data_IF_894061215700
#
_entry.id   IF_894061215700
#
_cell.length_a   1.000
_cell.length_b   1.000
_cell.length_c   1.000
_cell.angle_alpha   90.00
_cell.angle_beta   90.00
_cell.angle_gamma   90.00
#
_symmetry.space_group_name_H-M   'P 1'
#
loop_
_entity.id
_entity.type
_entity.pdbx_description
1 polymer ?
#
# COMPACT_ATOMS: atom_id res chain seq x y z
N UNK A 1 7.63 -38.55 -27.13
CA UNK A 1 9.64 -38.10 -27.73
C UNK A 1 10.07 -39.25 -27.44
N UNK A 2 11.10 -39.85 -28.78
CA UNK A 2 12.14 -40.32 -28.47
C UNK A 2 12.91 -40.29 -28.22
N UNK A 3 13.62 -40.43 -26.76
CA UNK A 3 15.10 -39.96 -26.35
C UNK A 3 15.89 -40.70 -27.33
N UNK A 4 16.61 -40.15 -27.93
CA UNK A 4 17.77 -41.11 -28.84
C UNK A 4 18.94 -41.36 -27.87
N UNK A 5 19.48 -40.17 -26.92
CA UNK A 5 20.96 -40.24 -26.29
C UNK A 5 20.86 -40.57 -25.25
N UNK A 6 19.82 -41.32 -24.16
CA UNK A 6 19.90 -41.61 -22.74
C UNK A 6 21.57 -42.09 -22.65
N UNK A 7 21.57 -41.39 -21.21
CA UNK A 7 23.32 -42.32 -21.15
C UNK A 7 22.55 -42.67 -19.30
N UNK A 8 22.30 -44.01 -19.19
CA UNK A 8 21.67 -44.47 -18.68
C UNK A 8 22.81 -44.76 -17.24
N UNK A 9 24.42 -45.22 -17.79
CA UNK A 9 25.00 -45.67 -16.47
C UNK A 9 26.64 -44.60 -16.01
N UNK A 10 26.23 -43.27 -16.12
CA UNK A 10 26.82 -41.87 -15.54
C UNK A 10 26.77 -42.35 -14.32
N UNK A 11 28.30 -41.51 -14.21
CA UNK A 11 28.45 -41.49 -12.78
C UNK A 11 28.79 -40.04 -12.20
N UNK A 12 28.47 -39.05 -11.25
CA UNK A 12 28.88 -37.87 -10.65
C UNK A 12 30.10 -38.74 -9.72
N UNK A 13 30.96 -37.99 -10.08
CA UNK A 13 32.14 -38.66 -8.60
C UNK A 13 32.53 -37.50 -8.24
N UNK A 14 32.69 -37.31 -6.68
CA UNK A 14 33.60 -36.14 -6.04
C UNK A 14 34.65 -37.06 -5.23
N UNK A 15 35.79 -36.96 -5.23
CA UNK A 15 37.01 -37.34 -4.51
C UNK A 15 36.47 -39.15 -4.63
N UNK A 16 36.40 -40.16 -3.91
CA UNK A 16 36.16 -41.20 -3.31
C UNK A 16 34.81 -41.53 -3.79
N UNK A 17 33.97 -40.87 -3.95
CA UNK A 17 32.56 -41.20 -3.83
C UNK A 17 31.77 -40.60 -5.07
N UNK A 18 31.03 -41.78 -5.53
CA UNK A 18 30.68 -41.95 -7.10
C UNK A 18 29.08 -41.94 -6.74
N UNK A 19 28.45 -41.18 -7.27
CA UNK A 19 26.55 -41.48 -7.89
C UNK A 19 26.34 -41.64 -8.57
N UNK A 20 25.72 -42.94 -9.14
CA UNK A 20 25.24 -43.36 -10.11
C UNK A 20 24.16 -42.26 -10.88
N UNK A 21 23.43 -42.17 -11.77
CA UNK A 21 22.80 -41.08 -12.38
C UNK A 21 22.28 -41.43 -14.24
N UNK A 22 21.41 -41.36 -14.21
CA UNK A 22 20.95 -41.28 -16.19
C UNK A 22 20.57 -40.22 -16.23
N UNK A 23 21.91 -39.61 -17.41
CA UNK A 23 21.43 -38.18 -18.28
C UNK A 23 20.97 -38.44 -19.44
N UNK A 24 20.11 -37.56 -20.12
CA UNK A 24 19.82 -37.19 -21.35
C UNK A 24 20.93 -36.30 -21.99
N UNK A 25 21.67 -36.78 -22.78
CA UNK A 25 22.08 -36.10 -23.30
C UNK A 25 21.36 -35.42 -25.21
N UNK A 26 21.86 -34.37 -25.29
CA UNK A 26 21.72 -33.11 -26.09
C UNK A 26 23.18 -33.15 -26.71
N UNK A 27 23.09 -33.45 -28.29
CA UNK A 27 24.35 -33.56 -29.00
C UNK A 27 24.67 -31.84 -28.64
N UNK A 28 26.71 -31.99 -28.66
CA UNK A 28 27.36 -30.78 -28.38
C UNK A 28 27.35 -30.07 -27.00
N UNK A 29 27.71 -30.86 -26.24
CA UNK A 29 27.55 -30.33 -24.60
C UNK A 29 28.90 -29.60 -24.66
N UNK A 30 28.85 -28.41 -24.75
CA UNK A 30 29.74 -27.69 -24.45
C UNK A 30 29.26 -26.04 -22.90
N UNK A 31 28.04 -26.57 -22.90
CA UNK A 31 27.66 -26.27 -21.78
C UNK A 31 27.14 -26.80 -20.66
N UNK A 32 27.76 -26.01 -19.10
CA UNK A 32 27.58 -26.49 -17.79
C UNK A 32 26.22 -27.35 -17.70
N UNK A 33 26.80 -28.95 -17.42
CA UNK A 33 25.69 -29.80 -17.12
C UNK A 33 24.61 -28.94 -16.06
N UNK A 34 23.42 -29.46 -15.84
CA UNK A 34 22.60 -29.01 -14.87
C UNK A 34 22.19 -30.43 -14.45
N UNK A 35 22.73 -30.80 -13.08
CA UNK A 35 21.90 -31.87 -12.14
C UNK A 35 20.96 -31.33 -11.87
N UNK A 36 19.87 -32.12 -12.19
CA UNK A 36 18.41 -32.07 -11.67
C UNK A 36 18.00 -32.40 -10.72
N UNK A 37 16.46 -32.44 -10.41
CA UNK A 37 16.14 -33.03 -8.86
C UNK A 37 16.36 -34.60 -8.74
N UNK A 38 16.56 -35.25 -9.67
CA UNK A 38 16.92 -36.77 -9.70
C UNK A 38 18.70 -37.25 -9.42
N UNK A 39 19.36 -35.98 -9.63
CA UNK A 39 20.55 -36.38 -8.22
C UNK A 39 20.26 -35.74 -6.65
N UNK A 40 19.71 -34.68 -6.50
CA UNK A 40 19.39 -33.66 -5.52
C UNK A 40 18.89 -34.92 -4.52
N UNK A 41 17.85 -36.23 -4.93
CA UNK A 41 17.05 -36.97 -3.95
C UNK A 41 18.65 -37.89 -3.50
N UNK A 42 19.33 -38.22 -4.19
CA UNK A 42 20.54 -39.16 -4.39
C UNK A 42 21.56 -39.22 -3.19
N UNK A 43 21.34 -37.26 -2.81
CA UNK A 43 22.28 -36.64 -1.64
C UNK A 43 21.29 -36.20 -0.67
N UNK A 44 19.85 -37.01 -0.55
CA UNK A 44 19.13 -36.69 0.85
C UNK A 44 19.77 -37.76 2.06
N UNK A 45 20.09 -37.19 3.05
CA UNK A 45 20.08 -36.09 3.49
C UNK A 45 20.76 -34.56 3.10
N UNK A 46 20.53 -33.25 2.53
CA UNK A 46 21.52 -32.33 2.36
C UNK A 46 21.50 -30.94 3.11
N UNK A 47 21.82 -30.35 3.40
CA UNK A 47 21.99 -28.89 3.61
C UNK A 47 22.32 -27.60 2.82
N UNK A 48 21.82 -26.66 2.22
CA UNK A 48 21.93 -25.65 1.46
C UNK A 48 22.08 -24.16 1.92
N UNK A 49 23.67 -23.57 1.94
CA UNK A 49 23.85 -22.74 2.19
C UNK A 49 23.83 -21.19 0.64
N UNK A 50 24.32 -20.52 1.10
CA UNK A 50 24.52 -19.33 -0.19
C UNK A 50 25.86 -19.55 -0.89
N UNK A 51 26.25 -20.70 -0.81
CA UNK A 51 27.21 -21.05 -1.56
C UNK A 51 27.73 -22.79 -2.10
N UNK A 52 27.52 -23.11 -1.13
CA UNK A 52 27.74 -24.86 -1.51
C UNK A 52 26.35 -25.71 -0.60
N UNK A 53 26.19 -26.72 -1.37
CA UNK A 53 25.14 -27.69 -0.93
C UNK A 53 26.15 -29.00 -0.51
N UNK A 54 25.90 -28.80 1.02
CA UNK A 54 26.43 -30.49 1.96
C UNK A 54 25.90 -31.47 2.17
N UNK A 55 26.19 -32.60 1.93
CA UNK A 55 25.83 -33.92 2.35
C UNK A 55 26.76 -34.71 3.10
N UNK A 56 26.06 -35.43 3.94
CA UNK A 56 26.79 -36.17 4.63
C UNK A 56 26.45 -37.86 4.24
N UNK A 57 27.57 -38.52 3.71
CA UNK A 57 27.25 -40.22 3.15
C UNK A 57 28.76 -40.54 4.03
N UNK A 58 28.60 -41.77 4.68
CA UNK A 58 29.46 -42.78 5.08
C UNK A 58 30.59 -41.89 5.84
N UNK A 59 30.18 -41.20 6.38
CA UNK A 59 30.83 -40.50 8.00
C UNK A 59 31.76 -39.40 7.59
N UNK A 60 31.70 -38.73 5.72
CA UNK A 60 32.53 -37.87 5.55
C UNK A 60 31.41 -36.74 4.61
N UNK A 61 31.91 -35.67 5.23
CA UNK A 61 31.15 -34.49 4.55
C UNK A 61 31.65 -34.02 2.90
N UNK A 62 30.42 -34.02 2.00
CA UNK A 62 30.64 -33.60 0.74
C UNK A 62 30.46 -32.10 0.20
N UNK A 63 31.06 -31.32 0.57
CA UNK A 63 29.99 -30.05 -0.07
C UNK A 63 30.99 -30.29 -1.70
N UNK A 64 29.04 -29.57 -2.46
CA UNK A 64 29.29 -29.17 -3.90
C UNK A 64 29.21 -27.43 -3.83
N UNK A 65 30.20 -26.52 -4.37
CA UNK A 65 30.02 -25.28 -4.74
C UNK A 65 29.01 -24.71 -5.92
N UNK A 66 28.22 -23.95 -5.81
CA UNK A 66 27.66 -23.04 -6.62
C UNK A 66 28.45 -22.20 -7.67
N UNK A 67 28.21 -22.75 -8.92
CA UNK A 67 28.61 -21.74 -9.95
C UNK A 67 27.87 -20.67 -9.72
N UNK A 68 26.46 -20.33 -9.51
CA UNK A 68 25.48 -19.25 -9.38
C UNK A 68 24.84 -18.98 -8.26
N UNK A 69 24.36 -18.20 -7.44
CA UNK A 69 23.67 -18.02 -5.85
C UNK A 69 22.77 -18.61 -6.25
N UNK A 70 22.10 -19.20 -5.45
CA UNK A 70 20.87 -19.80 -5.32
C UNK A 70 19.66 -18.53 -5.19
N UNK A 71 18.83 -18.40 -6.18
CA UNK A 71 17.60 -17.46 -6.09
C UNK A 71 16.04 -18.11 -5.66
N UNK A 72 16.06 -17.51 -4.33
CA UNK A 72 14.87 -18.07 -3.81
C UNK A 72 13.93 -17.17 -4.15
N UNK A 73 12.93 -17.44 -4.62
CA UNK A 73 11.90 -17.41 -5.15
C UNK A 73 10.75 -16.45 -3.83
N UNK A 74 10.57 -16.85 -2.34
CA UNK A 74 10.07 -16.67 -1.59
C UNK A 74 10.21 -14.81 -0.82
N UNK A 75 11.71 -14.34 -0.92
CA UNK A 75 12.15 -13.68 -0.61
C UNK A 75 11.64 -12.35 -1.26
N UNK A 76 11.84 -12.48 -3.09
CA UNK A 76 10.82 -11.55 -3.61
C UNK A 76 9.78 -11.08 -3.47
N UNK A 77 8.96 -12.08 -2.87
CA UNK A 77 7.42 -11.54 -2.88
C UNK A 77 7.23 -11.13 -1.28
N UNK A 78 8.03 -11.43 -0.55
CA UNK A 78 7.82 -10.53 0.71
C UNK A 78 8.57 -9.58 0.23
N UNK A 79 9.72 -8.81 -0.78
CA UNK A 79 9.97 -7.89 -0.83
C UNK A 79 9.47 -6.40 -1.04
N UNK A 80 8.33 -7.08 -2.25
CA UNK A 80 7.47 -6.46 -3.24
C UNK A 80 6.54 -6.04 -1.66
N UNK A 81 6.15 -6.71 -1.61
CA UNK A 81 5.23 -6.76 -0.38
C UNK A 81 5.21 -5.72 0.85
N UNK A 82 6.46 -5.58 1.06
CA UNK A 82 7.21 -4.24 2.27
C UNK A 82 7.27 -3.32 1.39
N UNK A 83 7.53 -3.11 0.10
CA UNK A 83 7.74 -2.08 -0.64
C UNK A 83 6.45 -1.26 -1.12
N UNK A 84 5.23 -2.26 -1.10
CA UNK A 84 4.48 -1.77 -1.47
C UNK A 84 3.49 -1.17 -0.38
N UNK A 85 3.89 -1.81 0.82
CA UNK A 85 3.51 -1.24 2.54
C UNK A 85 3.66 0.07 2.84
N UNK A 86 5.17 0.09 2.18
CA UNK A 86 6.37 1.57 2.63
C UNK A 86 6.12 2.79 1.85
N UNK A 87 5.24 2.25 0.51
CA UNK A 87 4.93 3.50 -0.25
C UNK A 87 3.17 4.27 0.08
N UNK A 88 2.70 2.55 0.14
CA UNK A 88 1.58 3.19 1.06
C UNK A 88 1.87 4.51 1.99
N UNK A 89 2.89 3.86 2.85
CA UNK A 89 3.03 4.99 4.69
C UNK A 89 3.56 6.33 4.17
N UNK A 90 4.40 6.35 3.03
CA UNK A 90 5.05 7.58 2.10
C UNK A 90 3.83 7.98 1.75
N UNK A 91 3.01 7.76 0.88
CA UNK A 91 1.70 8.59 0.70
C UNK A 91 1.03 8.99 1.93
N UNK A 92 0.64 8.77 2.55
CA UNK A 92 0.17 9.02 3.95
C UNK A 92 0.78 10.19 4.80
N UNK A 93 1.94 9.70 4.93
CA UNK A 93 3.17 10.83 5.19
C UNK A 93 3.25 12.31 4.75
N UNK A 94 3.18 11.87 3.41
CA UNK A 94 3.05 12.89 2.63
C UNK A 94 1.95 14.00 2.32
N UNK A 95 0.98 13.42 2.90
CA UNK A 95 -0.56 13.65 3.04
C UNK A 95 -0.34 14.54 4.25
N UNK A 96 -0.14 14.05 5.21
CA UNK A 96 -0.40 14.60 6.17
C UNK A 96 0.83 16.09 6.68
N UNK A 97 1.53 15.50 5.99
CA UNK A 97 3.14 16.40 5.95
C UNK A 97 2.60 18.21 5.09
N UNK A 98 1.37 17.61 4.10
CA UNK A 98 1.28 19.03 3.58
C UNK A 98 0.21 19.83 4.81
N UNK A 99 -0.81 19.01 5.41
CA UNK A 99 -1.22 19.75 6.78
C UNK A 99 -0.31 20.30 7.40
N UNK A 100 0.92 19.72 7.82
CA UNK A 100 1.66 20.61 9.23
C UNK A 100 2.31 21.45 8.52
N UNK A 101 2.85 21.87 7.28
CA UNK A 101 3.48 22.39 6.54
C UNK A 101 3.44 23.38 6.57
N UNK A 102 2.36 24.11 6.68
CA UNK A 102 1.82 25.89 6.45
C UNK A 102 0.00 25.67 7.34
N UNK A 103 0.27 26.09 8.49
CA UNK A 103 -1.46 26.95 8.94
C UNK A 103 -1.17 27.76 7.97
N UNK A 104 -1.72 26.77 6.35
CA UNK A 104 -2.83 28.35 6.34
C UNK A 104 -3.98 29.09 6.43
N UNK A 105 -3.93 29.62 7.11
CA UNK A 105 -5.25 30.76 7.40
C UNK A 105 -5.01 31.22 6.36
N UNK A 106 -6.22 31.05 5.58
CA UNK A 106 -6.79 32.00 4.63
C UNK A 106 -7.92 32.32 5.14
N UNK A 107 -7.46 33.74 4.69
CA UNK A 107 -8.43 34.66 4.74
C UNK A 107 -9.47 34.83 3.53
N UNK A 108 -10.94 34.85 4.01
CA UNK A 108 -12.05 34.52 3.41
C UNK A 108 -12.37 36.21 3.23
N UNK A 109 -12.14 36.26 1.39
CA UNK A 109 -12.28 37.51 0.93
C UNK A 109 -14.19 37.57 1.04
N UNK A 110 -14.41 38.36 1.85
CA UNK A 110 -15.76 39.11 1.98
C UNK A 110 -16.11 39.96 1.11
N UNK A 111 -17.34 40.70 0.46
CA UNK A 111 -17.79 41.63 -0.19
C UNK A 111 -17.23 42.95 0.18
N UNK A 112 -17.32 43.69 -0.95
CA UNK A 112 -16.22 44.63 -0.79
C UNK A 112 -16.95 45.91 0.42
N UNK A 113 -18.25 45.92 1.01
CA UNK A 113 -19.23 46.57 1.96
C UNK A 113 -19.50 45.52 2.94
N UNK A 114 -19.13 44.12 3.16
CA UNK A 114 -19.35 43.57 4.31
C UNK A 114 -18.72 43.89 5.76
N UNK A 115 -19.86 43.58 6.77
CA UNK A 115 -19.93 44.33 7.72
C UNK A 115 -20.03 42.58 9.24
N UNK A 116 -19.35 42.37 9.63
CA UNK A 116 -19.80 41.11 10.69
C UNK A 116 -20.80 41.23 11.50
N UNK A 117 -21.02 42.82 11.80
CA UNK A 117 -21.98 42.66 12.50
C UNK A 117 -23.37 43.21 12.05
N UNK A 118 -23.55 43.18 10.62
CA UNK A 118 -24.84 43.07 10.10
C UNK A 118 -25.63 41.94 10.04
N UNK A 119 -25.19 41.05 10.27
CA UNK A 119 -25.44 39.30 10.29
C UNK A 119 -26.60 38.57 11.62
N UNK A 120 -27.39 38.17 11.26
CA UNK A 120 -28.38 37.42 12.30
C UNK A 120 -27.57 35.86 12.45
N UNK A 121 -26.31 35.00 12.02
CA UNK A 121 -26.00 34.30 11.67
C UNK A 121 -25.30 33.56 12.57
N UNK A 122 -26.13 33.37 14.10
CA UNK A 122 -25.98 32.50 15.02
C UNK A 122 -27.33 31.53 14.75
N UNK A 123 -26.89 30.51 13.95
CA UNK A 123 -28.10 29.30 13.29
C UNK A 123 -27.89 28.60 14.72
N UNK A 124 -29.53 28.36 14.98
CA UNK A 124 -29.78 27.49 16.06
C UNK A 124 -29.13 26.20 15.95
N UNK A 125 -28.92 25.15 16.55
CA UNK A 125 -28.63 23.84 16.31
C UNK A 125 -29.84 23.23 15.76
N UNK A 126 -29.79 22.21 15.15
CA UNK A 126 -31.09 21.78 14.61
C UNK A 126 -31.21 20.59 15.76
N UNK A 127 -32.16 20.50 15.93
CA UNK A 127 -32.49 19.32 16.72
C UNK A 127 -32.78 17.63 16.53
N UNK A 128 -31.55 16.98 17.28
CA UNK A 128 -30.94 15.98 16.54
C UNK A 128 -31.99 14.64 17.25
N UNK A 129 -31.99 13.36 16.36
CA UNK A 129 -32.52 12.23 17.70
C UNK A 129 -31.42 12.29 18.86
N UNK A 130 -31.43 11.25 19.56
CA UNK A 130 -30.48 10.57 20.42
C UNK A 130 -29.31 10.39 19.91
N UNK A 131 -29.57 9.15 18.88
CA UNK A 131 -28.66 8.35 18.46
C UNK A 131 -27.80 8.99 17.70
N UNK A 132 -28.28 10.15 16.98
CA UNK A 132 -27.12 11.81 16.14
C UNK A 132 -26.69 11.83 16.67
N UNK A 133 -26.74 12.39 18.18
CA UNK A 133 -26.61 13.47 19.39
C UNK A 133 -24.95 12.64 19.69
N UNK A 134 -25.10 11.28 19.84
CA UNK A 134 -24.30 10.32 20.69
C UNK A 134 -22.50 10.21 19.17
N UNK A 135 -23.30 9.53 18.17
CA UNK A 135 -22.23 10.07 16.62
C UNK A 135 -21.76 10.99 16.44
N UNK A 136 -22.17 12.15 16.75
CA UNK A 136 -22.04 13.61 16.82
C UNK A 136 -20.67 13.93 18.02
N UNK A 137 -21.17 13.41 19.17
CA UNK A 137 -20.20 13.78 20.33
C UNK A 137 -18.83 12.76 19.73
N UNK A 138 -19.02 11.80 19.04
CA UNK A 138 -17.85 11.17 18.93
C UNK A 138 -16.73 11.27 18.32
N UNK A 139 -17.86 11.80 16.87
CA UNK A 139 -17.17 12.65 15.55
C UNK A 139 -16.52 13.78 16.09
N UNK A 140 -17.34 14.62 16.78
CA UNK A 140 -16.45 15.81 17.30
C UNK A 140 -14.88 15.67 18.07
N UNK A 141 -14.85 14.46 18.51
CA UNK A 141 -13.82 14.62 19.80
C UNK A 141 -12.66 13.80 18.86
N UNK A 142 -13.08 12.92 17.86
CA UNK A 142 -12.28 12.12 16.59
C UNK A 142 -11.72 13.43 16.19
N UNK A 143 -12.43 14.87 15.28
CA UNK A 143 -11.63 15.92 15.27
C UNK A 143 -10.68 16.20 15.95
N UNK A 144 -11.35 16.63 17.03
CA UNK A 144 -10.50 17.70 18.08
C UNK A 144 -8.90 16.43 18.40
N UNK A 145 -9.10 15.10 18.60
CA UNK A 145 -7.96 14.71 18.53
C UNK A 145 -6.65 14.50 17.40
N UNK A 146 -7.63 14.76 15.98
CA UNK A 146 -6.71 14.66 15.08
C UNK A 146 -6.61 16.35 14.31
N UNK A 147 -6.51 17.11 15.27
CA UNK A 147 -6.63 18.80 15.34
C UNK A 147 -6.97 18.85 13.77
N UNK A 148 -8.04 18.67 13.59
CA UNK A 148 -8.63 19.00 12.30
C UNK A 148 -9.47 20.34 12.51
N UNK A 149 -10.23 20.57 13.90
CA UNK A 149 -10.93 21.31 14.54
C UNK A 149 -10.41 21.97 15.91
N UNK A 150 -10.76 23.24 16.67
CA UNK A 150 -10.66 23.76 17.71
C UNK A 150 -11.90 24.58 18.12
N UNK A 151 -12.05 24.63 19.59
CA UNK A 151 -13.37 25.24 19.97
C UNK A 151 -12.84 26.87 19.36
N UNK A 152 -14.05 27.31 18.81
CA UNK A 152 -13.72 28.78 18.62
C UNK A 152 -14.86 29.73 19.16
N UNK A 153 -14.89 30.81 19.20
CA UNK A 153 -15.71 32.13 19.96
C UNK A 153 -16.26 32.90 18.43
N UNK A 154 -16.48 32.33 16.92
CA UNK A 154 -16.77 33.08 15.89
C UNK A 154 -18.02 33.61 16.39
N UNK A 155 -18.37 34.83 16.06
CA UNK A 155 -19.46 35.15 15.66
C UNK A 155 -20.66 34.18 15.02
N UNK A 156 -20.08 33.91 14.20
CA UNK A 156 -20.36 33.28 13.33
C UNK A 156 -21.00 31.28 13.79
N UNK A 157 -22.10 30.85 13.24
CA UNK A 157 -22.42 29.35 13.14
C UNK A 157 -23.41 28.91 11.95
N UNK A 158 -23.03 28.06 11.55
CA UNK A 158 -23.20 27.55 10.29
C UNK A 158 -24.41 26.08 10.65
N UNK A 159 -25.54 25.79 10.32
CA UNK A 159 -26.51 24.43 10.51
C UNK A 159 -25.80 23.39 10.05
N UNK A 160 -25.37 22.62 11.36
CA UNK A 160 -25.28 21.01 10.67
C UNK A 160 -26.14 19.69 10.74
N UNK A 161 -26.46 19.11 10.01
CA UNK A 161 -26.86 18.18 9.60
C UNK A 161 -26.66 16.91 9.05
N UNK A 162 -26.75 15.10 9.51
CA UNK A 162 -26.79 14.34 9.04
C UNK A 162 -27.72 13.85 8.21
N UNK A 163 -26.94 13.34 7.19
CA UNK A 163 -27.16 12.78 5.64
C UNK A 163 -27.14 10.80 6.13
N UNK A 164 -27.85 10.21 5.95
CA UNK A 164 -27.72 8.91 5.42
C UNK A 164 -27.77 8.53 3.68
N UNK A 165 -26.72 8.67 3.16
CA UNK A 165 -27.16 7.97 1.73
C UNK A 165 -27.41 6.66 1.42
N UNK A 166 -27.65 5.91 0.56
CA UNK A 166 -28.00 4.49 -0.20
C UNK A 166 -26.79 3.81 -0.03
N UNK A 167 -26.23 4.58 -0.92
CA UNK A 167 -24.37 4.06 -0.82
C UNK A 167 -23.89 3.82 0.07
N UNK A 168 -24.35 4.24 1.73
CA UNK A 168 -23.66 4.66 3.10
C UNK A 168 -24.44 3.03 3.91
N UNK A 169 -25.68 2.84 3.61
CA UNK A 169 -26.46 1.93 4.09
C UNK A 169 -25.65 0.46 4.85
N UNK A 170 -24.77 -0.04 3.53
CA UNK A 170 -23.54 -0.63 3.69
C UNK A 170 -22.20 -0.32 4.09
N UNK A 171 -22.31 0.84 4.87
CA UNK A 171 -21.21 1.58 5.72
C UNK A 171 -21.88 1.43 7.31
N UNK A 172 -23.27 1.42 7.08
CA UNK A 172 -23.40 1.66 8.46
C UNK A 172 -23.44 3.07 9.09
N UNK A 173 -22.68 4.27 8.68
CA UNK A 173 -22.57 5.83 9.31
C UNK A 173 -22.65 7.08 8.88
N UNK A 174 -23.76 7.45 9.42
CA UNK A 174 -24.35 8.86 9.00
C UNK A 174 -23.12 9.56 8.35
N UNK A 175 -23.66 10.49 7.48
CA UNK A 175 -22.31 11.72 7.66
C UNK A 175 -22.61 13.13 8.07
N UNK A 176 -21.99 14.09 8.87
CA UNK A 176 -22.06 15.30 8.96
C UNK A 176 -21.90 16.12 7.85
N UNK A 177 -22.91 17.38 7.14
CA UNK A 177 -23.17 18.22 6.54
C UNK A 177 -23.06 19.36 7.46
N UNK A 178 -22.51 20.09 6.65
CA UNK A 178 -22.30 21.58 7.04
C UNK A 178 -22.81 22.46 6.01
N UNK A 179 -24.46 23.06 6.35
CA UNK A 179 -24.73 24.13 5.58
C UNK A 179 -24.13 25.21 5.21
N UNK A 180 -23.07 25.61 4.53
CA UNK A 180 -22.21 26.81 4.09
C UNK A 180 -23.21 28.17 3.08
N UNK A 181 -24.73 27.94 2.89
CA UNK A 181 -25.42 28.43 1.66
C UNK A 181 -25.26 29.89 2.47
N UNK A 182 -25.60 30.27 3.56
CA UNK A 182 -24.82 31.41 4.11
C UNK A 182 -24.03 32.21 4.00
N UNK A 183 -22.73 31.38 4.34
CA UNK A 183 -21.83 31.69 4.56
C UNK A 183 -21.33 32.09 3.14
N UNK A 184 -21.32 31.33 2.17
CA UNK A 184 -20.92 31.69 0.32
C UNK A 184 -21.64 32.76 -0.01
N UNK A 185 -22.92 33.10 0.37
CA UNK A 185 -23.69 34.39 -0.07
C UNK A 185 -22.99 35.74 0.61
N UNK A 186 -22.01 35.84 1.79
CA UNK A 186 -21.06 36.81 2.01
C UNK A 186 -19.66 36.74 1.32
N UNK A 187 -19.67 35.83 1.48
CA UNK A 187 -17.92 35.50 0.62
C UNK A 187 -17.80 36.09 -0.91
N UNK A 188 -16.76 36.96 -0.70
CA UNK A 188 -16.98 36.81 -2.50
C UNK A 188 -16.12 35.56 -3.55
N UNK A 189 -16.49 35.73 -4.58
CA UNK A 189 -16.49 34.47 -6.00
C UNK A 189 -14.74 34.42 -6.70
N UNK A 190 -14.20 33.32 -5.51
CA UNK A 190 -12.90 33.41 -6.18
C UNK A 190 -13.29 32.33 -7.38
N UNK A 191 -12.68 32.72 -8.49
CA UNK A 191 -12.78 31.65 -9.80
C UNK A 191 -11.46 31.22 -9.93
N UNK A 192 -10.84 29.74 -9.96
CA UNK A 192 -10.05 29.31 -10.09
C UNK A 192 -9.99 28.68 -11.56
N UNK A 193 -9.34 28.47 -12.49
CA UNK A 193 -9.11 28.00 -13.83
C UNK A 193 -8.84 26.12 -13.27
N UNK A 194 -10.17 25.48 -13.38
CA UNK A 194 -10.09 23.90 -13.59
C UNK A 194 -10.12 23.50 -14.53
N UNK A 195 -9.09 22.61 -15.07
CA UNK A 195 -9.13 22.44 -16.59
C UNK A 195 -10.25 21.23 -16.66
N UNK A 196 -11.18 21.31 -17.89
CA UNK A 196 -11.84 20.00 -18.19
C UNK A 196 -11.44 18.78 -18.34
N UNK A 197 -12.44 18.09 -17.60
CA UNK A 197 -11.72 16.24 -17.52
C UNK A 197 -11.31 15.66 -18.63
N UNK A 198 -11.97 16.26 -19.87
CA UNK A 198 -11.44 15.96 -21.58
C UNK A 198 -9.99 16.18 -21.65
N UNK A 199 -9.78 17.76 -21.34
CA UNK A 199 -8.59 18.28 -21.27
C UNK A 199 -7.49 17.54 -20.41
N UNK A 200 -7.59 16.92 -19.14
CA UNK A 200 -7.01 16.65 -18.34
C UNK A 200 -6.44 14.95 -19.17
N UNK A 201 -7.78 14.24 -19.40
CA UNK A 201 -7.28 13.27 -20.32
C UNK A 201 -6.24 12.79 -21.54
N UNK A 202 -6.81 13.83 -22.33
CA UNK A 202 -6.00 14.37 -23.61
C UNK A 202 -4.45 14.60 -23.01
N UNK A 203 -3.74 14.32 -21.66
CA UNK A 203 -2.64 15.21 -21.05
C UNK A 203 -1.87 13.39 -20.30
N UNK A 204 -2.67 12.23 -20.26
CA UNK A 204 -2.23 11.26 -20.04
C UNK A 204 -2.03 10.25 -21.51
#
# INVERSE_FOLDING_TARGET
MNIQYKLSNARVCKGQICYNTSFVSVKNINTPMILGTQFLTLLYHFQVTEKELVTKTLNKEICFEFIKPPKTRELNILKESLISKINSIERKKKHINIWHRKKYEISLPYIKDFNERNIPTKVRPIQMNKEYLEYCKKKIQEYLEKELIRPSKSPWSCMGFYVMKASKIERGAPRLVINYKLLNKALEWIRYPLPNKSDLIKRI
#
